data_IF_660074100985
#
_entry.id   IF_660074100985
#
_cell.length_a   1.000
_cell.length_b   1.000
_cell.length_c   1.000
_cell.angle_alpha   90.00
_cell.angle_beta   90.00
_cell.angle_gamma   90.00
#
_symmetry.space_group_name_H-M   'P 1'
#
loop_
_entity.id
_entity.type
_entity.pdbx_description
1 polymer ?
#
# COMPACT_ATOMS: atom_id res chain seq x y z
N UNK A 1 17.28 -2.67 -16.50
CA UNK A 1 16.04 -2.89 -16.11
C UNK A 1 15.60 -2.60 -18.03
N UNK A 2 15.41 -3.24 -18.50
CA UNK A 2 14.73 -2.71 -20.04
C UNK A 2 13.92 -1.77 -19.81
N UNK A 3 13.74 -0.62 -20.51
CA UNK A 3 13.01 0.52 -20.37
C UNK A 3 11.84 -0.25 -21.90
N UNK A 4 11.15 -1.13 -21.27
CA UNK A 4 9.68 -0.92 -22.56
C UNK A 4 9.47 -0.20 -23.24
N UNK A 5 9.84 -0.22 -24.49
CA UNK A 5 9.17 1.18 -25.46
C UNK A 5 7.69 0.92 -25.69
N UNK A 6 7.12 2.08 -24.89
CA UNK A 6 5.79 2.57 -25.25
C UNK A 6 4.93 2.48 -26.55
N UNK A 7 5.65 2.80 -27.23
CA UNK A 7 4.87 1.94 -29.10
C UNK A 7 4.99 0.66 -28.92
N UNK A 8 5.67 0.09 -28.59
CA UNK A 8 5.46 -2.18 -28.30
C UNK A 8 4.73 -2.14 -27.36
N UNK A 9 4.58 -1.34 -26.42
CA UNK A 9 3.59 -1.60 -25.05
C UNK A 9 2.30 -1.51 -25.83
N UNK A 10 2.07 -0.35 -26.06
CA UNK A 10 0.85 -0.05 -27.40
C UNK A 10 -0.22 -0.89 -27.75
N UNK A 11 1.25 -1.28 -28.78
CA UNK A 11 0.63 -2.71 -29.98
C UNK A 11 0.27 -3.52 -29.23
N UNK A 12 0.87 -4.33 -28.17
CA UNK A 12 0.76 -5.21 -27.36
C UNK A 12 -0.16 -5.45 -26.69
N UNK A 13 -0.72 -4.31 -25.70
CA UNK A 13 -1.88 -4.31 -25.04
C UNK A 13 -3.24 -4.39 -26.58
N UNK A 14 -3.70 -3.83 -27.70
CA UNK A 14 -4.14 -3.65 -28.49
C UNK A 14 -3.99 -5.11 -28.89
N UNK A 15 -3.17 -5.94 -29.22
CA UNK A 15 -3.45 -7.58 -29.67
C UNK A 15 -3.77 -8.36 -28.35
N UNK A 16 -2.73 -8.24 -27.19
CA UNK A 16 -3.30 -8.95 -25.88
C UNK A 16 -4.85 -8.39 -26.01
N UNK A 17 -5.67 -7.70 -25.71
CA UNK A 17 -6.98 -7.16 -26.04
C UNK A 17 -8.18 -8.26 -26.69
N UNK A 18 -7.54 -8.39 -28.14
CA UNK A 18 -8.43 -9.15 -28.94
C UNK A 18 -8.21 -10.14 -28.86
N UNK A 19 -6.71 -10.95 -28.36
CA UNK A 19 -6.42 -12.03 -28.34
C UNK A 19 -7.24 -13.39 -27.40
N UNK A 20 -7.64 -14.58 -27.84
CA UNK A 20 -8.09 -15.68 -27.68
C UNK A 20 -7.53 -16.15 -26.44
N UNK A 21 -7.58 -16.71 -25.22
CA UNK A 21 -7.00 -17.21 -24.05
C UNK A 21 -6.00 -18.11 -24.67
N UNK A 22 -5.75 -18.70 -25.50
CA UNK A 22 -4.38 -19.63 -25.98
C UNK A 22 -3.79 -18.37 -26.28
N UNK A 23 -3.83 -17.56 -27.45
CA UNK A 23 -2.83 -16.58 -27.65
C UNK A 23 -2.48 -15.75 -26.56
N UNK A 24 -3.16 -15.30 -25.08
CA UNK A 24 -2.76 -14.62 -24.39
C UNK A 24 -1.98 -15.15 -23.82
N UNK A 25 -2.08 -16.43 -23.41
CA UNK A 25 -0.50 -17.32 -22.52
C UNK A 25 0.43 -16.86 -23.47
N UNK A 26 0.45 -17.25 -24.95
CA UNK A 26 1.85 -17.25 -25.67
C UNK A 26 2.33 -15.47 -25.66
N UNK A 27 1.50 -14.40 -25.86
CA UNK A 27 1.88 -13.08 -25.61
C UNK A 27 2.71 -12.68 -24.17
N UNK A 28 2.05 -13.05 -22.93
CA UNK A 28 2.43 -13.40 -22.14
C UNK A 28 4.21 -14.20 -21.65
N UNK A 29 3.93 -15.28 -21.92
CA UNK A 29 5.25 -16.36 -22.21
C UNK A 29 6.54 -15.07 -23.18
N UNK A 30 6.07 -14.51 -24.62
CA UNK A 30 7.26 -13.77 -24.77
C UNK A 30 7.52 -12.56 -24.25
N UNK A 31 6.39 -11.90 -23.77
CA UNK A 31 6.29 -10.60 -23.31
C UNK A 31 7.61 -11.01 -21.71
N UNK A 32 7.43 -12.24 -21.03
CA UNK A 32 8.24 -12.34 -19.95
C UNK A 32 9.25 -12.46 -20.12
N UNK A 33 9.98 -13.55 -21.46
CA UNK A 33 11.65 -13.91 -21.39
C UNK A 33 12.34 -12.42 -22.15
N UNK A 34 11.29 -11.29 -23.16
CA UNK A 34 12.05 -10.70 -23.35
C UNK A 34 12.17 -9.16 -22.34
N UNK A 35 11.46 -9.16 -21.54
CA UNK A 35 11.36 -8.11 -20.25
C UNK A 35 12.11 -8.62 -18.88
N UNK A 36 11.51 -9.90 -18.63
CA UNK A 36 12.22 -10.03 -17.57
C UNK A 36 11.34 -9.91 -16.28
N UNK A 37 10.44 -9.12 -17.18
CA UNK A 37 8.99 -9.21 -15.82
C UNK A 37 8.32 -10.43 -15.21
N UNK A 38 7.89 -10.26 -14.11
CA UNK A 38 6.78 -11.79 -13.79
C UNK A 38 5.51 -11.37 -14.19
N UNK A 39 5.05 -12.84 -14.67
CA UNK A 39 4.05 -12.79 -15.22
C UNK A 39 2.68 -12.39 -14.68
N UNK A 40 2.50 -11.95 -13.74
CA UNK A 40 1.38 -11.59 -12.97
C UNK A 40 1.75 -10.26 -13.06
N UNK A 41 2.54 -9.39 -13.15
CA UNK A 41 2.91 -8.49 -13.63
C UNK A 41 2.50 -7.68 -15.12
N UNK A 42 2.68 -8.80 -15.71
CA UNK A 42 2.57 -8.82 -17.40
C UNK A 42 0.98 -8.17 -17.50
N UNK A 43 0.64 -9.54 -17.02
CA UNK A 43 -1.00 -9.64 -17.27
C UNK A 43 -2.09 -8.09 -16.66
N UNK A 44 -1.23 -7.51 -15.71
CA UNK A 44 -1.67 -6.59 -15.21
C UNK A 44 -1.44 -5.38 -16.01
N UNK A 45 -0.20 -5.12 -16.26
CA UNK A 45 0.52 -4.33 -17.09
C UNK A 45 -0.47 -4.45 -18.80
N UNK A 46 -0.68 -5.09 -19.57
CA UNK A 46 -1.18 -5.33 -20.94
C UNK A 46 -2.69 -5.64 -20.67
N UNK A 47 -3.42 -6.01 -19.38
CA UNK A 47 -4.91 -6.00 -19.51
C UNK A 47 -5.21 -4.66 -19.38
N UNK A 48 -4.72 -3.71 -18.61
CA UNK A 48 -4.84 -2.65 -18.22
C UNK A 48 -5.47 -2.32 -17.08
N UNK A 49 -5.50 -3.68 -15.94
CA UNK A 49 -6.31 -3.35 -14.88
C UNK A 49 -5.12 -2.99 -13.42
N UNK A 50 -3.54 -2.41 -14.35
CA UNK A 50 -2.91 -1.16 -13.18
C UNK A 50 -3.53 0.12 -13.92
N UNK A 51 -4.76 0.41 -14.04
CA UNK A 51 -4.87 2.34 -13.36
C UNK A 51 -4.68 1.97 -12.02
N UNK A 52 -3.24 2.05 -12.16
CA UNK A 52 -2.73 2.03 -10.29
C UNK A 52 -3.84 3.53 -9.81
N UNK A 53 -4.41 3.17 -8.37
CA UNK A 53 -5.21 3.69 -7.81
C UNK A 53 -4.86 5.11 -8.00
N UNK A 54 -4.76 6.32 -8.77
CA UNK A 54 -4.17 7.63 -8.72
C UNK A 54 -3.88 8.55 -7.27
N UNK A 55 -5.09 7.73 -6.31
CA UNK A 55 -4.98 8.78 -5.25
C UNK A 55 -4.76 7.80 -4.33
N UNK A 56 -4.18 7.90 -3.41
CA UNK A 56 -3.75 8.01 -2.11
C UNK A 56 -4.99 7.25 -1.13
N UNK A 57 -4.79 6.43 -0.89
CA UNK A 57 -6.20 5.48 -0.44
C UNK A 57 -6.20 5.61 1.13
N UNK A 58 -6.87 7.44 1.81
CA UNK A 58 -7.14 7.30 3.00
C UNK A 58 -7.75 6.80 3.78
N UNK A 59 -7.25 5.49 4.75
CA UNK A 59 -8.39 5.13 5.44
C UNK A 59 -7.78 6.01 6.65
N UNK A 60 -8.74 7.05 7.31
CA UNK A 60 -8.20 7.60 8.41
C UNK A 60 -8.81 6.62 9.34
N UNK A 61 -8.05 6.52 10.70
CA UNK A 61 -8.38 5.88 11.83
C UNK A 61 -9.69 5.94 12.71
N UNK A 62 -10.41 6.21 13.19
CA UNK A 62 -11.73 6.31 13.98
C UNK A 62 -11.32 6.87 15.46
N UNK A 63 -11.17 8.63 15.27
CA UNK A 63 -10.30 8.70 16.54
C UNK A 63 -11.01 8.62 17.99
N UNK A 64 -10.51 8.06 18.81
CA UNK A 64 -10.60 6.78 20.13
C UNK A 64 -10.85 8.42 20.93
N UNK A 65 -9.92 8.85 21.31
CA UNK A 65 -9.90 9.97 22.26
C UNK A 65 -10.19 11.49 21.81
N UNK A 66 -11.30 11.83 22.33
CA UNK A 66 -12.03 13.07 22.63
C UNK A 66 -11.23 14.27 23.37
N UNK A 67 -11.69 15.42 22.87
CA UNK A 67 -11.11 16.64 23.47
C UNK A 67 -10.94 16.91 24.54
N UNK A 68 -11.83 15.79 25.77
CA UNK A 68 -11.83 15.62 26.96
C UNK A 68 -10.50 14.96 27.65
N UNK A 69 -9.81 13.98 26.54
CA UNK A 69 -8.99 13.05 27.06
C UNK A 69 -7.23 13.29 26.47
N UNK A 70 -8.06 14.39 25.79
CA UNK A 70 -6.35 14.50 24.97
C UNK A 70 -5.48 15.29 25.94
N UNK A 71 -5.84 16.29 26.19
CA UNK A 71 -5.38 17.35 27.02
C UNK A 71 -4.39 16.61 28.60
N UNK A 72 -5.07 15.81 29.14
CA UNK A 72 -4.84 14.80 30.11
C UNK A 72 -3.91 13.97 29.88
N UNK A 73 -3.81 13.33 28.88
CA UNK A 73 -2.53 12.76 28.28
C UNK A 73 -1.75 13.13 27.78
N UNK A 74 -1.96 14.43 27.41
CA UNK A 74 -0.66 14.94 27.09
C UNK A 74 0.21 15.11 28.15
N UNK A 75 -0.17 15.80 28.96
CA UNK A 75 0.36 16.58 30.43
C UNK A 75 0.97 15.11 31.48
N UNK A 76 0.26 13.77 30.83
CA UNK A 76 1.13 12.39 31.46
C UNK A 76 1.64 11.74 30.37
N UNK A 77 1.96 12.31 29.13
CA UNK A 77 3.10 11.80 28.32
C UNK A 77 4.14 12.71 29.02
N UNK A 78 4.15 13.89 29.17
CA UNK A 78 5.09 15.14 29.25
C UNK A 78 5.56 14.50 30.44
N UNK A 79 5.16 14.00 31.35
CA UNK A 79 5.35 13.98 32.85
C UNK A 79 6.17 13.01 33.12
N UNK A 80 5.86 11.67 31.82
CA UNK A 80 6.79 10.26 32.21
C UNK A 80 7.54 10.28 30.84
N UNK A 81 8.07 11.64 31.03
CA UNK A 81 9.00 11.37 29.68
C UNK A 81 8.96 11.10 28.13
N UNK A 82 8.08 11.07 27.73
CA UNK A 82 7.61 11.12 26.35
C UNK A 82 7.30 9.30 26.42
N UNK A 83 7.35 8.75 27.12
CA UNK A 83 7.28 6.87 26.99
C UNK A 83 6.34 6.64 26.12
N UNK A 84 6.36 5.22 25.38
CA UNK A 84 5.37 4.87 24.58
C UNK A 84 4.18 4.54 25.36
N UNK A 85 2.95 4.33 24.60
CA UNK A 85 1.47 4.83 24.85
C UNK A 85 1.39 3.52 25.39
N UNK A 86 1.72 2.13 25.88
CA UNK A 86 1.71 0.90 26.00
C UNK A 86 2.29 0.92 27.30
N UNK A 87 3.92 1.41 27.71
CA UNK A 87 4.51 1.81 28.78
C UNK A 87 4.17 2.78 29.70
N UNK A 88 3.32 3.70 28.91
CA UNK A 88 2.41 5.06 29.76
C UNK A 88 1.28 4.30 30.61
N UNK A 89 0.57 3.23 30.02
CA UNK A 89 -0.51 2.62 30.55
C UNK A 89 0.07 1.87 31.88
N UNK A 90 0.77 1.23 31.80
CA UNK A 90 1.78 0.36 32.79
C UNK A 90 1.95 1.26 33.92
N UNK A 91 2.70 2.08 33.58
CA UNK A 91 3.20 3.24 34.56
C UNK A 91 2.03 3.87 35.13
N UNK A 92 0.59 4.48 34.23
CA UNK A 92 -0.27 4.62 35.16
C UNK A 92 -0.72 4.09 36.17
N UNK A 93 -0.70 2.46 35.80
CA UNK A 93 -1.90 1.58 36.57
C UNK A 93 -0.85 1.36 37.78
N UNK A 94 0.50 1.94 38.13
CA UNK A 94 1.28 1.69 39.36
C UNK A 94 1.09 3.34 40.21
N UNK A 95 1.62 4.45 39.51
CA UNK A 95 1.66 5.50 40.01
C UNK A 95 0.42 6.23 40.14
N UNK A 96 -0.48 5.91 39.24
CA UNK A 96 -1.26 7.43 39.41
C UNK A 96 -2.39 7.07 40.89
N UNK A 97 -2.36 5.48 41.20
CA UNK A 97 -2.88 5.48 42.82
C UNK A 97 -2.38 6.22 43.93
N UNK A 98 -0.78 6.55 43.59
CA UNK A 98 0.37 7.21 44.71
C UNK A 98 -0.32 8.08 44.71
N UNK A 99 -0.05 9.30 43.66
CA UNK A 99 -0.54 10.78 43.48
C UNK A 99 -1.60 11.45 44.16
#
# INVERSE_FOLDING_TARGET
MSRVDDKYLKLLRARYRTASKKEKGVILDEFVKTTGYGRKYAIALLSGKRDYVKHIIRRPRSVVYGPGLVPPLLVLVDLFDGICSKRLRAAMDVELPRL
#
